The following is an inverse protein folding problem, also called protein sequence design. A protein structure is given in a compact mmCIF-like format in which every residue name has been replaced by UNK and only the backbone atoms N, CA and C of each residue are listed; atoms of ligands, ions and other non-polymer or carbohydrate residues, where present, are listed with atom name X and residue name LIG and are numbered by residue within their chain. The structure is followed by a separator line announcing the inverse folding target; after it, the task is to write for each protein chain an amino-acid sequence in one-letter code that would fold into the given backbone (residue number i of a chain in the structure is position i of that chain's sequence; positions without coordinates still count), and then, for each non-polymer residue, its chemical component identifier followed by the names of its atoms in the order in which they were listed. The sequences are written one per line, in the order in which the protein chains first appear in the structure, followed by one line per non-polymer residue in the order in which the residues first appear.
data_IF_941188423930
#
_entry.id   IF_941188423930
#
_cell.length_a   1.000
_cell.length_b   1.000
_cell.length_c   1.000
_cell.angle_alpha   90.00
_cell.angle_beta   90.00
_cell.angle_gamma   90.00
#
_symmetry.space_group_name_H-M   'P 1'
#
loop_
_entity.id
_entity.type
_entity.pdbx_description
1 polymer ?
#
# COMPACT_ATOMS: atom_id res chain seq x y z
N UNK A 1 -5.80 -11.48 -6.58
CA UNK A 1 -4.68 -11.16 -7.10
C UNK A 1 -3.65 -11.01 -6.34
N UNK A 2 -2.37 -11.89 -6.62
CA UNK A 2 -1.07 -12.03 -6.35
C UNK A 2 -0.44 -10.84 -6.57
N UNK A 3 -0.36 -9.50 -5.90
CA UNK A 3 0.98 -8.84 -5.46
C UNK A 3 1.90 -8.33 -6.95
N UNK A 4 2.54 -9.53 -6.74
CA UNK A 4 3.53 -10.08 -7.66
C UNK A 4 3.07 -10.02 -9.44
N UNK A 5 2.19 -10.37 -9.27
CA UNK A 5 1.18 -10.31 -10.76
C UNK A 5 0.66 -8.89 -11.37
N UNK A 6 0.48 -8.14 -10.57
CA UNK A 6 0.38 -6.36 -10.51
C UNK A 6 1.56 -5.77 -10.65
N UNK A 7 2.19 -6.25 -9.94
CA UNK A 7 3.69 -5.69 -10.08
C UNK A 7 4.74 -5.68 -11.38
N UNK A 8 4.02 -7.31 -12.10
CA UNK A 8 4.94 -7.60 -13.54
C UNK A 8 3.88 -6.90 -14.91
N UNK A 9 2.62 -6.56 -13.96
CA UNK A 9 2.01 -5.95 -15.38
C UNK A 9 2.25 -4.50 -15.49
N UNK A 10 2.39 -3.91 -14.29
CA UNK A 10 2.62 -2.56 -14.20
C UNK A 10 3.91 -2.06 -14.47
N UNK A 11 5.50 -3.06 -14.12
CA UNK A 11 6.65 -3.23 -15.30
C UNK A 11 6.32 -3.19 -16.30
N UNK A 12 5.88 -3.72 -16.90
CA UNK A 12 5.27 -4.27 -18.36
C UNK A 12 4.91 -2.67 -19.00
N UNK A 13 3.79 -2.34 -18.07
CA UNK A 13 3.06 -1.25 -18.63
C UNK A 13 4.33 -0.03 -19.17
N UNK A 14 5.25 -0.33 -17.67
CA UNK A 14 5.80 1.05 -17.24
C UNK A 14 6.71 0.76 -19.11
N UNK A 15 7.33 0.03 -19.48
CA UNK A 15 8.37 -0.42 -20.61
C UNK A 15 7.51 -0.03 -21.99
N UNK A 16 6.46 -0.14 -21.95
CA UNK A 16 5.40 -0.01 -23.07
C UNK A 16 5.33 1.49 -22.89
N UNK A 17 4.80 2.55 -22.11
CA UNK A 17 5.25 3.82 -21.91
C UNK A 17 6.39 4.54 -22.53
N UNK A 18 7.55 3.87 -21.70
CA UNK A 18 8.75 4.40 -22.39
C UNK A 18 9.55 4.07 -24.06
N UNK A 19 8.88 3.18 -23.91
CA UNK A 19 9.08 2.90 -25.66
C UNK A 19 8.04 3.60 -26.51
N UNK A 20 6.94 4.22 -26.22
CA UNK A 20 6.19 4.91 -27.01
C UNK A 20 6.34 6.41 -26.53
N UNK A 21 6.58 7.03 -25.74
CA UNK A 21 6.65 8.20 -24.92
C UNK A 21 7.94 8.83 -25.04
N UNK A 22 9.14 7.67 -25.14
CA UNK A 22 10.35 7.95 -25.04
C UNK A 22 11.31 8.07 -23.52
N UNK A 23 12.13 9.07 -22.88
CA UNK A 23 12.63 9.18 -21.44
C UNK A 23 11.95 10.59 -20.95
N UNK A 24 10.60 10.00 -20.79
CA UNK A 24 9.68 10.68 -19.51
C UNK A 24 10.07 10.61 -18.30
N UNK A 25 11.27 10.03 -17.58
CA UNK A 25 11.55 9.48 -16.28
C UNK A 25 11.83 10.87 -15.94
N UNK A 26 12.55 11.62 -16.51
CA UNK A 26 13.19 12.87 -15.77
C UNK A 26 12.02 13.91 -15.86
N UNK A 27 11.43 13.80 -16.49
CA UNK A 27 10.55 15.00 -16.76
C UNK A 27 9.08 14.83 -15.34
N UNK A 28 9.30 13.31 -15.24
CA UNK A 28 8.29 13.35 -13.79
C UNK A 28 9.02 13.27 -12.99
N UNK A 29 10.05 12.86 -13.05
CA UNK A 29 11.04 13.54 -11.48
C UNK A 29 11.21 15.07 -10.98
N UNK A 30 11.26 15.65 -12.65
CA UNK A 30 10.93 17.16 -12.04
C UNK A 30 10.30 17.95 -12.05
N UNK A 31 8.68 17.23 -12.68
CA UNK A 31 7.26 17.54 -11.90
C UNK A 31 6.95 17.07 -10.90
N UNK A 32 7.32 16.86 -9.81
CA UNK A 32 6.83 16.17 -8.01
C UNK A 32 6.70 17.22 -7.98
N UNK A 33 5.81 17.74 -7.50
CA UNK A 33 4.77 19.11 -6.74
C UNK A 33 4.35 18.34 -5.49
N UNK A 34 2.93 18.00 -5.43
CA UNK A 34 2.10 17.24 -4.52
C UNK A 34 1.78 16.21 -4.76
N UNK A 35 1.59 15.26 -4.00
CA UNK A 35 1.68 14.02 -3.77
C UNK A 35 0.25 13.44 -4.34
N UNK A 36 -0.88 13.15 -5.25
CA UNK A 36 -1.95 12.72 -5.66
C UNK A 36 -2.75 12.01 -4.29
N UNK A 37 -1.38 10.50 -4.27
CA UNK A 37 -2.48 9.42 -3.30
C UNK A 37 -1.64 9.74 -2.03
N UNK A 38 -2.42 9.90 -0.72
CA UNK A 38 -2.03 10.26 0.57
C UNK A 38 -2.59 8.67 1.56
N UNK A 39 -2.05 8.73 2.62
CA UNK A 39 -2.28 7.24 3.43
C UNK A 39 -2.62 8.26 5.30
N UNK A 40 -4.16 7.69 5.06
CA UNK A 40 -4.23 8.56 6.60
C UNK A 40 -4.26 6.95 7.42
N UNK A 41 -3.33 7.07 8.51
CA UNK A 41 -3.47 6.23 10.01
C UNK A 41 -4.39 6.39 10.41
N UNK A 42 -5.10 5.43 11.02
CA UNK A 42 -6.87 5.39 11.84
C UNK A 42 -6.52 3.98 12.77
N UNK A 43 -6.88 4.83 13.88
CA UNK A 43 -7.13 3.57 14.82
C UNK A 43 -8.08 2.50 14.79
N UNK A 44 -8.51 1.61 14.43
CA UNK A 44 -9.37 0.38 15.64
C UNK A 44 -9.59 -0.55 16.16
N UNK A 45 -10.93 -0.50 16.79
CA UNK A 45 -10.57 -1.73 18.09
C UNK A 45 -11.10 -3.50 17.51
N UNK A 46 -10.27 -3.69 17.44
CA UNK A 46 -10.80 -5.96 16.85
C UNK A 46 -10.60 -6.03 18.49
N UNK A 47 -11.45 -6.71 19.55
CA UNK A 47 -11.59 -7.58 20.26
C UNK A 47 -11.01 -7.18 21.58
N UNK A 48 -10.95 -5.40 21.64
CA UNK A 48 -10.40 -4.83 22.61
C UNK A 48 -9.05 -4.42 22.99
N UNK A 49 -8.06 -4.89 21.20
CA UNK A 49 -7.11 -4.52 21.11
C UNK A 49 -7.02 -3.49 19.78
N UNK A 50 -6.40 -1.87 20.07
CA UNK A 50 -6.49 -1.24 19.31
C UNK A 50 -5.33 -0.94 18.31
N UNK A 51 -5.63 -1.63 17.09
CA UNK A 51 -5.08 -1.37 16.08
C UNK A 51 -4.92 -0.52 14.38
N UNK A 52 -3.15 -0.25 14.35
CA UNK A 52 -3.51 0.65 13.19
C UNK A 52 -3.48 0.37 12.04
N UNK A 53 -4.81 0.72 11.46
CA UNK A 53 -5.13 0.53 9.74
C UNK A 53 -4.71 1.50 9.13
N UNK A 54 -4.72 1.22 7.75
CA UNK A 54 -4.01 2.71 7.13
C UNK A 54 -5.30 2.82 5.80
N UNK A 55 -5.81 3.81 5.83
CA UNK A 55 -6.45 4.19 4.34
C UNK A 55 -6.18 4.90 3.79
N UNK A 56 -6.14 4.76 2.42
CA UNK A 56 -5.92 5.56 1.26
C UNK A 56 -6.81 6.88 1.20
N UNK A 57 -6.28 7.90 0.46
CA UNK A 57 -6.67 9.19 0.16
C UNK A 57 -6.40 9.52 -1.15
N UNK A 58 -7.43 10.16 -1.33
CA UNK A 58 -6.89 10.61 -3.17
C UNK A 58 -7.25 12.47 -2.98
N UNK A 59 -6.14 12.93 -2.55
CA UNK A 59 -5.99 14.40 -2.40
C UNK A 59 -6.03 14.80 -4.07
N UNK A 60 -7.21 14.88 -4.47
CA UNK A 60 -7.48 15.49 -6.11
C UNK A 60 -6.53 16.76 -6.88
N UNK A 61 -5.41 16.59 -7.55
CA UNK A 61 -5.25 17.06 -8.84
C UNK A 61 -4.67 16.46 -9.63
N UNK A 62 -4.71 16.38 -10.75
CA UNK A 62 -3.66 15.34 -11.62
C UNK A 62 -3.15 16.38 -12.33
N UNK A 63 -1.50 16.74 -11.96
CA UNK A 63 -0.68 17.67 -12.11
C UNK A 63 0.15 17.02 -13.66
N UNK A 64 -0.58 15.71 -14.11
CA UNK A 64 0.05 14.97 -15.07
C UNK A 64 -1.19 14.78 -16.71
N UNK A 65 -2.02 15.46 -16.75
CA UNK A 65 -2.63 15.62 -17.64
C UNK A 65 -2.01 16.14 -18.90
N UNK A 66 -0.97 17.20 -18.93
CA UNK A 66 -0.54 17.85 -19.94
C UNK A 66 1.05 16.92 -20.10
N UNK A 67 0.97 15.43 -19.80
CA UNK A 67 2.49 15.17 -19.63
C UNK A 67 1.47 13.95 -20.88
N UNK A 68 1.66 13.99 -22.40
CA UNK A 68 1.14 13.47 -23.24
C UNK A 68 0.37 13.49 -24.74
N UNK A 69 0.30 14.94 -24.65
CA UNK A 69 -0.27 15.44 -25.77
C UNK A 69 0.19 15.38 -27.20
N UNK A 70 1.42 14.76 -27.40
CA UNK A 70 2.48 14.44 -28.31
C UNK A 70 2.22 12.77 -28.62
N UNK A 71 1.43 12.18 -28.57
CA UNK A 71 1.26 11.12 -28.88
C UNK A 71 1.48 9.73 -28.09
N UNK A 72 1.94 9.82 -26.91
CA UNK A 72 2.04 8.80 -25.57
C UNK A 72 1.13 9.04 -24.54
N UNK A 73 0.09 9.57 -24.64
CA UNK A 73 -0.64 10.08 -23.49
C UNK A 73 -1.64 8.80 -23.37
N UNK A 74 -2.11 7.93 -24.33
CA UNK A 74 -2.83 6.87 -23.79
C UNK A 74 -1.95 5.82 -22.87
N UNK A 75 -0.85 5.56 -23.79
CA UNK A 75 -0.08 4.28 -22.69
C UNK A 75 0.46 4.60 -21.57
N UNK A 76 0.43 6.43 -21.26
CA UNK A 76 0.96 6.81 -19.68
C UNK A 76 -0.75 6.66 -18.93
N UNK A 77 -1.87 7.12 -19.43
CA UNK A 77 -2.83 6.77 -18.55
C UNK A 77 -3.17 5.72 -18.43
N UNK A 78 -2.57 4.43 -18.87
CA UNK A 78 -2.88 2.98 -18.61
C UNK A 78 -2.07 2.95 -17.76
N UNK A 79 -0.71 3.48 -17.64
CA UNK A 79 0.38 3.13 -17.16
C UNK A 79 -0.25 3.58 -15.18
N UNK A 80 -0.53 4.66 -15.04
CA UNK A 80 -1.27 5.60 -14.11
C UNK A 80 -2.04 4.73 -13.57
N UNK A 81 -3.13 4.27 -14.66
CA UNK A 81 -4.05 3.57 -13.63
C UNK A 81 -3.97 2.14 -12.90
N UNK A 82 -2.24 1.21 -13.76
CA UNK A 82 -2.06 0.71 -13.06
C UNK A 82 -1.32 0.44 -11.90
N UNK A 83 -0.59 1.33 -11.97
CA UNK A 83 0.25 2.17 -11.13
C UNK A 83 -0.59 2.31 -9.46
N UNK A 84 -1.90 2.96 -9.63
CA UNK A 84 -2.59 3.50 -8.94
C UNK A 84 -3.28 2.03 -8.02
N UNK A 85 -3.53 1.80 -9.00
CA UNK A 85 -3.92 -0.07 -8.33
C UNK A 85 -3.33 -0.77 -7.66
N UNK A 86 -1.57 -1.04 -7.94
CA UNK A 86 -0.63 -0.94 -7.49
C UNK A 86 -0.35 -0.96 -6.10
N UNK A 87 -0.26 0.53 -5.89
CA UNK A 87 -0.21 1.61 -4.66
C UNK A 87 -1.33 0.95 -3.30
N UNK A 88 -2.45 0.81 -3.94
CA UNK A 88 -4.17 0.82 -3.43
C UNK A 88 -3.45 -0.78 -2.71
N UNK A 89 -3.49 -1.87 -3.55
CA UNK A 89 -3.19 -3.26 -2.93
C UNK A 89 -1.68 -3.34 -1.69
N UNK A 90 -1.05 -2.31 -2.59
CA UNK A 90 0.41 -2.03 -1.23
C UNK A 90 -0.11 -1.93 0.42
N UNK A 91 -1.15 -0.58 -0.02
CA UNK A 91 -1.44 0.09 1.49
C UNK A 91 -2.50 -1.17 1.89
N UNK A 92 -3.36 -1.95 1.41
CA UNK A 92 -3.84 -3.04 1.65
C UNK A 92 -2.99 -3.97 2.42
N UNK A 93 -2.22 -4.17 2.26
CA UNK A 93 -0.57 -5.56 2.44
C UNK A 93 0.04 -4.49 4.07
N UNK A 94 0.36 -3.61 3.46
CA UNK A 94 1.01 -2.72 4.66
C UNK A 94 -0.10 -2.61 6.16
N UNK A 95 -1.40 -2.20 5.99
CA UNK A 95 -2.16 -2.55 6.77
C UNK A 95 -2.31 -3.49 7.74
N UNK A 96 -2.53 -4.51 7.07
CA UNK A 96 -2.52 -6.23 7.50
C UNK A 96 -0.95 -6.55 8.11
N UNK A 97 -0.16 -6.02 7.08
CA UNK A 97 1.18 -6.56 8.32
C UNK A 97 1.70 -5.22 9.17
N UNK A 98 1.04 -4.31 9.08
CA UNK A 98 1.26 -3.21 10.58
C UNK A 98 0.43 -3.97 11.75
N UNK A 99 -1.36 -4.66 11.44
CA UNK A 99 -1.84 -5.00 12.28
C UNK A 99 -1.47 -6.49 12.66
N UNK A 100 -0.92 -7.05 12.15
CA UNK A 100 -0.25 -8.25 12.50
C UNK A 100 0.52 -8.51 13.93
N UNK A 101 1.58 -7.78 14.35
CA UNK A 101 1.90 -7.86 15.58
C UNK A 101 1.36 -7.48 16.53
N UNK A 102 0.72 -6.06 16.01
CA UNK A 102 -0.03 -5.41 16.80
C UNK A 102 -1.02 -6.66 17.80
N UNK A 103 -1.59 -7.67 16.77
CA UNK A 103 -2.56 -8.66 17.56
C UNK A 103 -1.80 -10.18 18.34
N UNK A 104 -0.70 -10.23 17.96
CA UNK A 104 0.03 -11.09 18.13
C UNK A 104 0.49 -11.14 19.41
N UNK A 105 1.18 -10.02 19.95
CA UNK A 105 1.88 -9.73 21.07
C UNK A 105 0.80 -10.20 22.26
N UNK A 106 -0.23 -9.02 22.42
CA UNK A 106 -1.61 -9.96 23.49
C UNK A 106 -1.70 -11.11 23.58
N UNK A 107 -1.81 -11.83 22.80
CA UNK A 107 -2.36 -13.08 22.64
C UNK A 107 -1.22 -14.11 22.87
N UNK A 108 0.52 -13.92 23.14
CA UNK A 108 1.11 -14.56 23.52
C UNK A 108 1.49 -14.46 24.92
N UNK A 109 1.38 -12.90 25.32
CA UNK A 109 1.06 -12.66 26.71
C UNK A 109 0.07 -13.35 27.52
N UNK A 110 -1.29 -13.30 27.02
CA UNK A 110 -2.47 -14.21 27.31
C UNK A 110 -2.18 -15.30 27.73
N UNK A 111 -1.89 -16.14 26.69
CA UNK A 111 -1.31 -17.92 26.66
C UNK A 111 -0.03 -18.17 27.68
N UNK A 112 0.88 -17.19 27.87
CA UNK A 112 2.07 -17.63 28.93
C UNK A 112 1.52 -17.05 30.17
N UNK A 113 0.42 -16.32 30.47
CA UNK A 113 -0.33 -15.82 31.50
C UNK A 113 -1.46 -17.16 32.45
N UNK A 114 -1.72 -17.67 31.33
CA UNK A 114 -2.67 -19.28 31.58
C UNK A 114 -1.91 -20.04 31.79
N UNK A 115 -0.72 -20.17 31.15
CA UNK A 115 0.25 -21.20 31.31
C UNK A 115 1.16 -21.28 33.33
N UNK A 116 1.24 -20.37 33.48
CA UNK A 116 1.43 -19.53 34.58
C UNK A 116 0.43 -20.28 35.65
N UNK A 117 -0.35 -19.58 35.26
CA UNK A 117 -1.58 -19.99 36.27
C UNK A 117 -2.00 -21.53 36.47
N UNK A 118 -2.36 -22.11 35.31
CA UNK A 118 -2.41 -23.16 35.21
C UNK A 118 -1.09 -24.15 36.33
N UNK A 119 0.50 -23.69 35.45
CA UNK A 119 1.07 -24.44 37.03
C UNK A 119 0.93 -24.16 38.33
N UNK A 120 0.47 -23.20 38.58
CA UNK A 120 0.43 -22.51 40.15
C UNK A 120 -0.75 -23.07 40.81
N UNK A 121 -1.83 -23.39 40.11
CA UNK A 121 -3.24 -24.42 40.81
C UNK A 121 -2.80 -25.95 40.57
N UNK A 122 -1.46 -26.43 40.18
CA UNK A 122 -1.19 -27.76 39.86
C UNK A 122 -0.09 -28.21 41.40
N UNK A 123 0.22 -27.16 41.94
CA UNK A 123 1.07 -27.73 42.96
C UNK A 123 0.80 -26.82 44.26
N UNK A 124 -0.44 -26.96 44.41
CA UNK A 124 -1.24 -26.82 45.68
C UNK A 124 -2.08 -27.57 46.29
#
# INVERSE_FOLDING_TARGET
MLMGEVMREVAFSLAEAKFTAGDFSTTVIQNVNKAQVKIRAKKDNVAGVTLPVFEHYHEGTDNYELTGLAGGGEQLAKLKRNYAKAVELLVELASLQSSFPGLNIPLLILSQSWMRESKRSSTG
#
